data_IF_487989823239
#
_entry.id   IF_487989823239
#
_cell.length_a   1.000
_cell.length_b   1.000
_cell.length_c   1.000
_cell.angle_alpha   90.00
_cell.angle_beta   90.00
_cell.angle_gamma   90.00
#
_symmetry.space_group_name_H-M   'P 1'
#
loop_
_entity.id
_entity.type
_entity.pdbx_description
1 polymer ?
#
# COMPACT_ATOMS: atom_id res chain seq x y z
N UNK A 1 1.38 -19.21 45.42
CA UNK A 1 0.20 -18.36 44.50
C UNK A 1 0.63 -17.04 43.38
N UNK A 2 1.89 -16.44 44.07
CA UNK A 2 2.31 -15.54 43.60
C UNK A 2 2.30 -15.63 42.01
N UNK A 3 2.83 -16.83 41.27
CA UNK A 3 2.83 -17.28 40.35
C UNK A 3 2.14 -17.37 39.17
N UNK A 4 0.77 -17.28 39.44
CA UNK A 4 -0.46 -17.00 38.62
C UNK A 4 -0.92 -15.46 38.43
N UNK A 5 -0.79 -14.90 39.48
CA UNK A 5 -1.17 -13.58 38.88
C UNK A 5 -0.82 -12.72 38.20
N UNK A 6 0.62 -12.68 38.31
CA UNK A 6 1.03 -11.98 37.35
C UNK A 6 1.13 -12.58 35.92
N UNK A 7 0.76 -13.43 35.49
CA UNK A 7 0.51 -14.27 34.34
C UNK A 7 -0.80 -13.40 33.81
N UNK A 8 -1.71 -13.70 35.00
CA UNK A 8 -3.20 -12.78 34.59
C UNK A 8 -3.07 -12.16 34.19
N UNK A 9 -2.45 -10.75 34.31
CA UNK A 9 -2.15 -9.52 33.64
C UNK A 9 -1.21 -9.44 33.03
N UNK A 10 -0.47 -10.27 32.57
CA UNK A 10 0.39 -10.28 31.46
C UNK A 10 -0.97 -11.11 29.71
N UNK A 11 -1.37 -11.88 30.38
CA UNK A 11 -2.30 -12.37 29.36
C UNK A 11 -3.61 -11.00 29.32
N UNK A 12 -4.12 -10.78 30.04
CA UNK A 12 -5.35 -9.90 29.61
C UNK A 12 -4.76 -8.46 29.26
N UNK A 13 -3.63 -7.66 29.54
CA UNK A 13 -2.93 -6.73 28.71
C UNK A 13 -2.36 -7.12 27.06
N UNK A 14 -2.37 -8.06 27.01
CA UNK A 14 -2.29 -9.02 25.70
C UNK A 14 -3.22 -9.14 24.70
N UNK A 15 -4.45 -9.61 25.51
CA UNK A 15 -5.94 -9.71 24.84
C UNK A 15 -6.37 -8.19 24.77
N UNK A 16 -5.92 -7.22 25.68
CA UNK A 16 -6.43 -6.16 25.31
C UNK A 16 -6.02 -5.30 24.11
N UNK A 17 -4.98 -5.76 23.92
CA UNK A 17 -4.01 -4.99 23.17
C UNK A 17 -4.37 -5.86 21.65
N UNK A 18 -4.52 -7.00 21.29
CA UNK A 18 -4.88 -8.27 20.53
C UNK A 18 -6.44 -7.90 20.08
N UNK A 19 -7.25 -7.16 20.75
CA UNK A 19 -8.57 -7.14 20.47
C UNK A 19 -8.58 -5.67 20.59
N UNK A 20 -7.27 -4.71 20.32
CA UNK A 20 -7.36 -3.23 20.00
C UNK A 20 -8.21 -2.30 20.95
N UNK A 21 -8.04 -2.95 22.32
CA UNK A 21 -8.70 -1.71 22.97
C UNK A 21 -7.37 -1.12 23.58
N UNK A 22 -6.28 -1.56 23.53
CA UNK A 22 -4.84 -1.34 23.90
C UNK A 22 -4.47 -0.86 22.43
N UNK A 23 -3.74 -0.06 21.75
CA UNK A 23 -2.71 0.42 20.79
C UNK A 23 -1.83 0.48 20.59
N UNK A 24 -0.87 0.56 19.64
CA UNK A 24 0.82 1.11 19.87
C UNK A 24 0.35 2.26 19.92
N UNK A 25 1.53 2.77 21.41
CA UNK A 25 1.52 4.13 21.46
C UNK A 25 0.15 4.70 23.09
N UNK A 26 -0.57 3.51 22.94
CA UNK A 26 -1.15 4.08 23.88
C UNK A 26 -0.37 4.20 25.19
N UNK A 27 -1.15 4.63 26.14
CA UNK A 27 -0.55 4.79 27.60
C UNK A 27 -1.16 3.64 28.62
N UNK A 28 -0.70 3.64 29.33
CA UNK A 28 -1.24 2.12 30.05
C UNK A 28 -1.30 2.99 31.36
N UNK A 29 -2.10 2.79 32.13
CA UNK A 29 -2.69 3.14 33.79
C UNK A 29 -1.47 3.30 34.40
N UNK A 30 -1.54 4.04 35.54
CA UNK A 30 -0.68 4.33 36.15
C UNK A 30 -0.38 2.36 37.26
N UNK A 31 0.96 2.25 37.50
CA UNK A 31 1.27 0.88 38.51
C UNK A 31 -0.15 0.80 39.77
N UNK A 32 -0.19 2.05 40.05
CA UNK A 32 -1.63 1.80 41.39
C UNK A 32 -2.93 1.60 40.69
N UNK A 33 -3.16 2.37 39.69
CA UNK A 33 -4.52 1.79 39.28
C UNK A 33 -4.57 0.11 38.64
N UNK A 34 -3.44 -0.07 38.19
CA UNK A 34 -3.05 -1.52 37.56
C UNK A 34 -3.15 -2.23 38.79
N UNK A 35 -2.55 -2.27 39.91
CA UNK A 35 -2.69 -2.88 41.15
C UNK A 35 -4.30 -2.74 41.62
N UNK A 36 -4.89 -1.70 42.10
CA UNK A 36 -5.76 -1.45 42.51
C UNK A 36 -7.47 -2.52 41.27
N UNK A 37 -7.27 -2.42 40.00
CA UNK A 37 -8.09 -2.97 39.03
C UNK A 37 -7.95 -4.52 39.24
N UNK A 38 -6.55 -4.78 39.36
CA UNK A 38 -6.33 -6.50 39.38
C UNK A 38 -6.67 -6.97 40.89
N UNK A 39 -6.43 -5.84 41.87
CA UNK A 39 -6.67 -7.01 43.17
C UNK A 39 -5.28 -7.11 43.72
N UNK A 40 -4.05 -6.79 43.44
CA UNK A 40 -2.52 -7.65 43.48
C UNK A 40 -1.66 -6.32 44.06
N UNK A 41 -0.74 -7.23 44.78
CA UNK A 41 0.41 -6.27 45.11
C UNK A 41 0.95 -5.36 43.91
N UNK A 42 1.48 -4.04 44.18
CA UNK A 42 2.14 -3.16 43.39
C UNK A 42 3.43 -4.05 42.59
N UNK A 43 4.33 -4.72 43.82
CA UNK A 43 5.12 -5.57 43.10
C UNK A 43 5.18 -6.53 41.89
N UNK A 44 3.76 -6.92 41.95
CA UNK A 44 3.23 -8.44 40.80
C UNK A 44 2.83 -7.21 39.82
N UNK A 45 2.60 -6.27 39.82
CA UNK A 45 2.29 -5.06 38.58
C UNK A 45 3.70 -5.27 37.86
N UNK A 46 4.65 -4.35 39.02
CA UNK A 46 5.95 -4.13 38.43
C UNK A 46 6.51 -5.50 37.70
N UNK A 47 6.50 -6.98 37.77
CA UNK A 47 7.29 -8.03 37.73
C UNK A 47 6.53 -8.10 36.05
N UNK A 48 5.00 -7.69 36.06
CA UNK A 48 4.26 -7.89 34.99
C UNK A 48 4.83 -7.24 33.72
N UNK A 49 4.72 -6.02 34.23
CA UNK A 49 5.09 -4.78 33.35
C UNK A 49 6.61 -5.36 32.95
N UNK A 50 7.54 -5.33 33.66
CA UNK A 50 8.87 -5.65 33.48
C UNK A 50 8.68 -6.48 32.37
N UNK A 51 8.07 -7.71 32.83
CA UNK A 51 8.24 -8.59 31.79
C UNK A 51 7.75 -8.24 29.99
N UNK A 52 6.82 -7.73 30.18
CA UNK A 52 6.04 -7.34 29.07
C UNK A 52 7.16 -6.43 28.24
N UNK A 53 7.65 -5.81 28.80
CA UNK A 53 8.86 -4.79 28.21
C UNK A 53 10.35 -5.16 28.15
N UNK A 54 10.48 -6.60 28.70
CA UNK A 54 11.55 -7.44 28.35
C UNK A 54 11.31 -8.17 27.14
N UNK A 55 10.07 -8.14 26.34
CA UNK A 55 9.37 -8.91 25.37
C UNK A 55 8.82 -7.90 24.43
N UNK A 56 9.42 -6.47 24.76
CA UNK A 56 9.17 -5.07 23.98
C UNK A 56 7.41 -4.75 23.84
N UNK A 57 6.67 -5.26 24.53
CA UNK A 57 5.27 -5.21 23.77
C UNK A 57 5.06 -3.55 24.85
N UNK A 58 5.86 -3.59 25.75
CA UNK A 58 5.67 -2.70 26.58
C UNK A 58 7.14 -1.45 26.42
N UNK A 59 6.79 -0.06 26.23
CA UNK A 59 8.15 1.04 26.39
C UNK A 59 8.18 1.65 27.34
N UNK A 60 8.96 2.14 28.00
CA UNK A 60 8.82 3.27 29.26
C UNK A 60 9.27 4.36 28.84
N UNK A 61 8.77 5.88 28.11
CA UNK A 61 8.69 6.78 28.04
C UNK A 61 9.48 8.04 29.20
N UNK A 62 10.58 8.38 29.84
CA UNK A 62 11.11 8.92 30.81
C UNK A 62 9.99 10.27 31.15
N UNK A 63 9.61 10.16 32.06
CA UNK A 63 8.72 10.94 33.06
C UNK A 63 7.12 11.09 32.33
N UNK A 64 7.09 10.28 31.71
CA UNK A 64 6.03 9.89 31.00
C UNK A 64 4.98 8.82 30.98
N UNK A 65 5.87 7.80 31.50
CA UNK A 65 4.78 6.47 31.98
C UNK A 65 5.31 5.39 31.18
N UNK A 66 4.37 4.60 30.96
CA UNK A 66 4.21 3.31 30.25
C UNK A 66 3.25 3.07 29.16
N UNK A 67 4.14 2.76 27.96
CA UNK A 67 2.90 2.64 27.07
C UNK A 67 3.22 1.42 26.11
N UNK A 68 2.08 1.09 25.33
CA UNK A 68 2.50 0.18 24.10
C UNK A 68 3.19 0.32 22.86
N UNK A 69 4.58 -0.94 22.96
CA UNK A 69 5.56 -0.39 22.00
C UNK A 69 5.29 -0.37 20.81
N UNK A 70 5.71 0.97 19.83
CA UNK A 70 5.26 0.88 19.01
C UNK A 70 5.96 0.19 17.76
N UNK A 71 7.30 -0.60 18.35
CA UNK A 71 8.07 -1.62 17.29
C UNK A 71 8.12 -3.12 17.48
N UNK A 72 7.07 -3.91 18.34
CA UNK A 72 7.71 -5.14 18.45
C UNK A 72 6.15 -5.70 19.05
N UNK A 73 5.28 -5.85 18.04
CA UNK A 73 3.77 -6.88 17.69
C UNK A 73 4.22 -8.13 17.45
N UNK A 74 5.30 -8.99 16.61
CA UNK A 74 5.38 -9.92 16.56
C UNK A 74 6.25 -10.73 17.48
N UNK A 75 6.47 -10.51 18.52
CA UNK A 75 7.09 -11.34 19.61
C UNK A 75 5.95 -12.40 20.26
N UNK A 76 4.61 -12.65 19.96
CA UNK A 76 3.51 -13.23 20.74
C UNK A 76 3.74 -14.36 20.43
N UNK A 77 4.83 -15.32 19.49
CA UNK A 77 4.68 -16.64 18.89
C UNK A 77 5.67 -17.14 20.05
N UNK A 78 5.12 -17.92 21.00
CA UNK A 78 5.84 -18.89 21.78
C UNK A 78 7.37 -19.71 21.40
N UNK A 79 8.41 -18.61 21.15
CA UNK A 79 9.48 -19.17 20.57
C UNK A 79 10.63 -18.70 21.39
N UNK A 80 11.57 -19.08 21.88
CA UNK A 80 12.81 -18.79 22.33
C UNK A 80 13.22 -17.35 22.69
N UNK A 81 13.66 -16.51 23.82
CA UNK A 81 13.95 -15.73 24.19
C UNK A 81 15.17 -14.89 22.85
N UNK A 82 16.14 -15.96 22.45
CA UNK A 82 16.59 -15.82 21.13
C UNK A 82 16.71 -14.91 20.13
N UNK A 83 15.24 -15.60 19.16
CA UNK A 83 14.44 -14.87 18.14
C UNK A 83 14.22 -13.56 18.54
N UNK A 84 13.75 -13.47 19.38
CA UNK A 84 13.33 -12.09 20.12
C UNK A 84 14.41 -10.81 19.94
N UNK A 85 16.03 -11.37 20.24
CA UNK A 85 16.91 -9.90 19.95
C UNK A 85 17.01 -10.30 18.57
N UNK A 86 16.79 -11.44 17.50
CA UNK A 86 17.17 -11.28 15.66
C UNK A 86 16.33 -10.63 15.43
N UNK A 87 15.10 -10.28 15.88
CA UNK A 87 13.75 -9.44 15.52
C UNK A 87 14.39 -8.41 15.39
N UNK A 88 13.90 -7.54 16.98
CA UNK A 88 14.83 -6.73 17.79
C UNK A 88 16.33 -5.61 17.00
N UNK A 89 16.64 -6.34 16.77
CA UNK A 89 17.92 -6.00 16.17
C UNK A 89 18.08 -6.23 14.48
N UNK A 90 16.82 -6.74 13.61
CA UNK A 90 16.84 -6.76 12.31
C UNK A 90 16.85 -5.07 11.75
N UNK A 91 17.48 -5.43 10.57
CA UNK A 91 17.28 -3.99 10.14
C UNK A 91 15.88 -3.97 9.36
N UNK A 92 15.31 -4.45 8.88
CA UNK A 92 14.05 -4.85 8.22
C UNK A 92 13.19 -5.04 9.31
N UNK A 93 12.02 -3.87 9.42
CA UNK A 93 10.96 -3.25 10.30
C UNK A 93 9.58 -4.53 9.91
N UNK A 94 8.84 -4.73 10.81
CA UNK A 94 7.32 -5.12 10.89
C UNK A 94 6.80 -4.17 9.87
N UNK A 95 5.60 -4.41 9.29
CA UNK A 95 4.53 -3.33 9.30
C UNK A 95 3.96 -2.71 10.53
N UNK A 96 3.78 -1.44 10.25
CA UNK A 96 2.59 -0.77 10.91
C UNK A 96 1.51 -1.20 11.70
N UNK A 97 1.23 -1.31 12.83
CA UNK A 97 0.01 -2.11 13.44
C UNK A 97 -1.11 -2.43 12.52
N UNK A 98 -1.60 -1.21 12.25
CA UNK A 98 -3.17 -0.87 11.34
C UNK A 98 -2.47 -1.71 9.78
N UNK A 99 -1.98 -1.91 9.41
CA UNK A 99 -1.23 -2.60 8.52
C UNK A 99 -1.20 -4.08 8.42
N UNK A 100 -0.66 -4.37 9.47
CA UNK A 100 -1.19 -6.00 10.27
C UNK A 100 -2.05 -6.26 10.30
N UNK A 101 -3.27 -5.33 11.12
CA UNK A 101 -4.55 -5.70 11.87
C UNK A 101 -4.97 -5.97 10.42
N UNK A 102 -5.32 -4.64 9.56
CA UNK A 102 -6.21 -4.88 8.52
C UNK A 102 -5.82 -6.33 7.58
N UNK A 103 -4.59 -6.55 7.56
CA UNK A 103 -4.20 -8.06 6.61
C UNK A 103 -4.78 -9.02 6.88
N UNK A 104 -5.04 -9.17 8.23
CA UNK A 104 -5.34 -10.15 9.48
C UNK A 104 -6.94 -10.51 9.06
N UNK A 105 -7.33 -9.05 9.06
CA UNK A 105 -9.15 -9.34 9.11
C UNK A 105 -9.30 -9.04 7.69
N UNK A 106 -8.99 -8.79 6.68
CA UNK A 106 -9.26 -8.73 5.27
C UNK A 106 -9.35 -10.37 4.74
N UNK A 107 -8.93 -11.19 5.53
CA UNK A 107 -9.29 -12.94 5.50
C UNK A 107 -10.42 -13.45 6.15
N UNK A 108 -11.08 -12.50 6.87
CA UNK A 108 -12.66 -12.58 7.50
C UNK A 108 -13.28 -12.82 6.56
N UNK A 109 -14.51 -13.62 6.23
CA UNK A 109 -15.47 -13.76 5.22
C UNK A 109 -16.25 -13.12 5.62
N UNK A 110 -16.51 -12.78 7.25
CA UNK A 110 -17.89 -12.12 7.52
C UNK A 110 -17.74 -10.27 7.32
N UNK A 111 -16.54 -9.87 7.57
CA UNK A 111 -16.21 -8.84 7.30
C UNK A 111 -16.38 -7.76 5.94
N UNK A 112 -17.24 -6.49 6.20
CA UNK A 112 -17.30 -5.79 5.20
C UNK A 112 -16.38 -4.70 4.92
N UNK A 113 -15.55 -4.98 3.49
CA UNK A 113 -14.09 -4.27 3.26
C UNK A 113 -14.65 -3.16 2.81
N UNK A 114 -14.46 -2.39 3.61
CA UNK A 114 -14.49 -0.55 2.60
C UNK A 114 -13.57 0.34 2.38
N UNK A 115 -12.54 -0.33 3.06
CA UNK A 115 -11.13 0.15 2.39
C UNK A 115 -10.09 -0.48 1.63
N UNK A 116 -10.45 -1.67 1.59
CA UNK A 116 -9.59 -2.76 0.65
C UNK A 116 -8.92 -2.55 -0.67
N UNK A 117 -7.61 -2.09 -0.82
CA UNK A 117 -6.83 -2.31 -2.13
C UNK A 117 -6.77 -2.83 -3.26
N UNK A 118 -8.35 -4.01 -3.40
CA UNK A 118 -8.11 -5.38 -4.91
C UNK A 118 -9.39 -4.83 -4.90
N UNK A 119 -9.60 -6.05 -6.31
CA UNK A 119 -10.41 -5.77 -7.07
C UNK A 119 -11.56 -6.87 -6.11
N UNK A 120 -13.17 -6.80 -5.96
CA UNK A 120 -14.07 -8.13 -5.59
C UNK A 120 -13.75 -9.18 -6.49
N UNK A 121 -14.11 -10.38 -5.74
CA UNK A 121 -14.02 -11.71 -6.72
C UNK A 121 -15.06 -11.62 -7.69
N UNK A 122 -16.03 -10.84 -7.58
CA UNK A 122 -16.83 -11.07 -8.69
C UNK A 122 -16.61 -10.12 -10.25
N UNK A 123 -15.35 -9.29 -9.50
CA UNK A 123 -14.70 -8.39 -10.81
C UNK A 123 -13.59 -9.20 -11.67
N UNK A 124 -13.12 -9.77 -10.87
CA UNK A 124 -12.10 -11.05 -11.54
C UNK A 124 -12.83 -11.74 -12.60
N UNK A 125 -12.07 -11.65 -13.74
CA UNK A 125 -12.67 -12.36 -15.36
C UNK A 125 -12.18 -14.16 -15.05
N UNK A 126 -12.58 -14.74 -14.07
CA UNK A 126 -12.29 -15.98 -13.76
C UNK A 126 -12.84 -17.13 -14.82
N UNK A 127 -13.73 -16.67 -15.77
CA UNK A 127 -14.02 -17.59 -16.67
C UNK A 127 -13.29 -17.11 -17.70
N UNK A 128 -12.42 -15.81 -18.23
CA UNK A 128 -11.40 -15.69 -19.15
C UNK A 128 -10.11 -16.89 -18.62
N UNK A 129 -10.03 -16.84 -17.68
CA UNK A 129 -8.64 -17.41 -16.50
C UNK A 129 -8.79 -18.86 -17.04
N UNK A 130 -9.96 -19.55 -16.64
CA UNK A 130 -10.45 -21.10 -17.37
C UNK A 130 -10.27 -21.49 -18.94
N UNK A 131 -10.64 -20.36 -19.69
CA UNK A 131 -10.11 -20.36 -20.76
C UNK A 131 -8.87 -20.62 -21.08
N UNK A 132 -8.68 -19.68 -20.75
CA UNK A 132 -7.00 -19.08 -20.80
C UNK A 132 -6.35 -20.94 -20.35
N UNK A 133 -6.43 -21.06 -19.27
CA UNK A 133 -5.86 -22.39 -18.67
C UNK A 133 -6.32 -23.21 -19.60
N UNK A 134 -7.16 -23.80 -19.54
CA UNK A 134 -7.68 -25.22 -20.41
C UNK A 134 -6.89 -24.92 -21.91
N UNK A 135 -6.76 -23.96 -22.88
CA UNK A 135 -5.81 -24.07 -23.65
C UNK A 135 -4.67 -24.05 -23.57
N UNK A 136 -3.92 -23.88 -22.74
CA UNK A 136 -2.58 -23.90 -21.91
C UNK A 136 -2.19 -25.38 -22.26
N UNK A 137 -3.12 -26.69 -21.86
CA UNK A 137 -2.49 -28.02 -22.31
C UNK A 137 -2.52 -28.16 -23.44
N UNK A 138 -2.50 -27.89 -24.51
CA UNK A 138 -2.53 -27.98 -26.29
C UNK A 138 -1.07 -27.14 -26.22
N UNK A 139 -0.56 -26.01 -25.58
CA UNK A 139 0.67 -24.88 -25.93
C UNK A 139 1.99 -25.65 -25.50
N UNK A 140 1.86 -26.37 -24.94
CA UNK A 140 2.93 -27.50 -24.42
C UNK A 140 3.99 -26.41 -23.11
N UNK A 141 2.94 -25.61 -22.31
CA UNK A 141 3.50 -24.92 -20.94
C UNK A 141 4.87 -25.11 -20.87
N UNK A 142 5.82 -24.87 -21.20
CA UNK A 142 7.12 -24.67 -20.36
C UNK A 142 7.56 -24.29 -19.05
N UNK A 143 7.31 -25.23 -17.94
CA UNK A 143 7.56 -24.63 -16.42
C UNK A 143 8.99 -24.82 -16.04
N UNK A 144 9.93 -24.53 -16.74
CA UNK A 144 11.40 -24.42 -16.43
C UNK A 144 11.45 -22.91 -16.10
N UNK A 145 13.02 -22.67 -15.30
CA UNK A 145 12.96 -21.14 -14.92
C UNK A 145 13.02 -20.26 -16.20
N UNK A 146 12.35 -19.82 -16.06
CA UNK A 146 12.28 -17.94 -16.68
C UNK A 146 13.60 -17.18 -17.39
N UNK A 147 14.11 -16.75 -18.16
CA UNK A 147 15.12 -15.78 -18.52
C UNK A 147 14.85 -14.41 -17.06
N UNK A 148 15.62 -14.14 -16.67
CA UNK A 148 15.43 -12.87 -15.03
C UNK A 148 14.87 -11.83 -15.73
N UNK A 149 14.85 -11.32 -16.82
CA UNK A 149 14.16 -10.41 -17.35
C UNK A 149 12.34 -10.63 -17.52
N UNK A 150 12.22 -12.04 -17.50
CA UNK A 150 10.81 -12.34 -17.83
C UNK A 150 10.40 -12.99 -19.36
N UNK A 151 9.41 -13.96 -19.74
CA UNK A 151 9.49 -14.42 -20.45
C UNK A 151 9.82 -13.66 -21.60
N UNK A 152 9.96 -13.68 -22.88
CA UNK A 152 10.56 -13.05 -24.15
C UNK A 152 9.16 -12.77 -24.44
N UNK A 153 8.14 -13.85 -24.77
CA UNK A 153 6.59 -13.76 -25.45
C UNK A 153 5.98 -12.32 -24.29
N UNK A 154 5.99 -12.26 -23.23
CA UNK A 154 5.70 -11.60 -22.40
C UNK A 154 5.67 -10.04 -22.62
N UNK A 155 7.02 -9.76 -22.58
CA UNK A 155 7.78 -8.80 -22.66
C UNK A 155 7.75 -8.33 -23.86
N UNK A 156 7.05 -9.01 -25.09
CA UNK A 156 6.91 -8.03 -26.17
C UNK A 156 5.29 -7.47 -26.31
N UNK A 157 4.58 -8.44 -25.74
CA UNK A 157 3.05 -8.10 -24.94
C UNK A 157 3.20 -7.01 -24.50
N UNK A 158 4.26 -6.71 -23.64
CA UNK A 158 4.67 -5.15 -22.38
C UNK A 158 4.94 -3.96 -23.88
N UNK A 159 5.70 -4.33 -24.50
CA UNK A 159 6.32 -3.55 -25.50
C UNK A 159 5.10 -3.27 -25.97
N UNK A 160 3.87 -3.91 -26.90
CA UNK A 160 2.61 -3.27 -27.14
C UNK A 160 1.52 -2.72 -26.16
N UNK A 161 1.44 -2.74 -25.13
CA UNK A 161 1.11 -2.56 -24.34
C UNK A 161 1.62 -0.96 -23.85
N UNK A 162 2.64 -0.49 -23.92
CA UNK A 162 3.33 0.59 -23.76
C UNK A 162 3.42 1.52 -25.09
N UNK A 163 3.35 0.62 -25.81
CA UNK A 163 2.84 1.70 -27.52
C UNK A 163 1.88 2.33 -27.49
N UNK A 164 0.53 1.39 -27.26
CA UNK A 164 -0.35 1.96 -26.82
C UNK A 164 -0.97 3.08 -25.96
N UNK A 165 -0.10 3.62 -25.32
CA UNK A 165 0.49 4.47 -24.05
C UNK A 165 1.12 5.36 -24.39
N UNK A 166 1.78 5.44 -25.86
CA UNK A 166 2.71 6.22 -25.91
C UNK A 166 4.56 6.04 -25.79
N UNK A 167 4.30 5.28 -25.03
CA UNK A 167 5.90 4.76 -24.54
C UNK A 167 6.62 4.09 -25.68
N UNK A 168 7.85 4.93 -26.57
CA UNK A 168 8.33 3.71 -27.36
C UNK A 168 9.54 3.11 -26.36
N UNK A 169 9.83 1.69 -26.64
CA UNK A 169 10.71 0.73 -25.74
C UNK A 169 10.76 -0.62 -26.43
N UNK A 170 11.76 -1.29 -26.30
CA UNK A 170 11.94 -2.46 -26.87
C UNK A 170 11.81 -3.67 -25.79
N UNK A 171 11.93 -5.04 -25.89
CA UNK A 171 12.07 -5.70 -24.79
C UNK A 171 13.01 -5.87 -23.97
N UNK A 172 14.64 -5.13 -24.33
CA UNK A 172 15.66 -5.28 -23.32
C UNK A 172 15.45 -4.02 -22.43
N UNK A 173 14.40 -3.20 -22.73
CA UNK A 173 13.82 -2.21 -22.00
C UNK A 173 12.93 -2.54 -20.22
N UNK A 174 12.34 -3.68 -20.67
CA UNK A 174 11.66 -4.13 -19.46
C UNK A 174 12.26 -5.75 -19.20
N UNK A 175 11.67 -5.44 -17.69
CA UNK A 175 11.95 -6.50 -16.23
C UNK A 175 10.70 -7.07 -15.80
N UNK A 176 10.60 -8.62 -16.21
CA UNK A 176 9.03 -8.96 -15.68
C UNK A 176 9.26 -8.81 -14.16
N UNK A 177 8.25 -8.77 -13.14
CA UNK A 177 8.24 -8.51 -11.99
C UNK A 177 6.85 -9.50 -11.14
N UNK A 178 7.27 -10.32 -10.37
CA UNK A 178 6.17 -10.56 -9.17
C UNK A 178 5.36 -9.52 -8.44
N UNK A 179 4.38 -8.76 -9.46
CA UNK A 179 4.16 -7.38 -9.23
C UNK A 179 4.54 -6.01 -9.07
N UNK A 180 4.08 -4.78 -8.48
CA UNK A 180 4.48 -3.88 -8.85
C UNK A 180 5.96 -4.08 -7.30
N UNK A 181 5.62 -4.25 -6.19
CA UNK A 181 6.06 -4.35 -5.13
C UNK A 181 7.26 -4.43 -4.93
N UNK A 182 7.69 -5.71 -5.52
CA UNK A 182 8.91 -6.41 -5.97
C UNK A 182 9.99 -5.45 -7.10
N UNK A 183 9.41 -4.80 -7.89
CA UNK A 183 9.68 -3.69 -8.45
C UNK A 183 10.48 -2.97 -7.63
N UNK A 184 9.67 -2.04 -7.16
CA UNK A 184 10.29 -1.34 -5.76
C UNK A 184 10.91 -1.81 -5.39
N UNK A 185 11.27 -3.12 -4.68
CA UNK A 185 12.10 -3.70 -3.95
C UNK A 185 13.41 -3.13 -4.45
N UNK A 186 13.50 -3.73 -5.69
CA UNK A 186 14.59 -3.88 -6.87
C UNK A 186 15.16 -2.64 -7.14
N UNK A 187 14.41 -1.67 -7.41
CA UNK A 187 14.68 -0.28 -7.68
C UNK A 187 16.05 0.19 -6.38
N UNK A 188 15.09 -0.36 -4.74
CA UNK A 188 15.57 0.26 -3.95
C UNK A 188 16.96 -0.64 -3.84
N UNK A 189 17.07 -2.02 -3.75
CA UNK A 189 18.11 -2.57 -3.69
C UNK A 189 19.52 -2.57 -4.56
N UNK A 190 18.69 -1.90 -6.23
CA UNK A 190 20.16 -1.78 -6.84
C UNK A 190 20.24 -0.06 -7.03
N UNK A 191 19.18 0.83 -7.00
CA UNK A 191 19.81 1.94 -7.72
C UNK A 191 19.89 3.01 -6.58
N UNK A 192 19.29 2.80 -4.76
CA UNK A 192 19.85 3.10 -3.65
C UNK A 192 20.74 2.88 -2.91
N UNK A 193 21.70 3.94 -2.38
CA UNK A 193 22.66 3.79 -1.45
C UNK A 193 22.62 4.87 -0.22
N UNK A 194 22.73 3.96 1.27
CA UNK A 194 23.34 4.59 2.15
C UNK A 194 23.02 6.20 2.24
N UNK A 195 22.20 7.17 2.28
CA UNK A 195 22.48 8.55 2.56
C UNK A 195 21.82 8.93 0.67
N UNK A 196 20.99 8.23 -0.04
CA UNK A 196 20.23 8.83 -0.98
C UNK A 196 18.98 9.69 -0.80
N UNK A 197 18.80 10.37 -1.44
CA UNK A 197 17.20 11.23 -1.28
C UNK A 197 15.95 10.43 -1.59
N UNK A 198 15.33 10.53 -1.11
CA UNK A 198 14.31 9.93 -1.43
C UNK A 198 13.05 11.03 -1.59
N UNK A 199 12.50 11.48 -2.64
CA UNK A 199 11.51 12.85 -2.52
C UNK A 199 10.07 11.33 -2.39
N UNK A 200 9.05 11.94 -2.00
CA UNK A 200 7.84 11.24 -1.88
C UNK A 200 6.85 11.90 -2.38
N UNK A 201 5.56 11.67 -2.58
CA UNK A 201 4.47 12.41 -2.76
C UNK A 201 3.54 12.03 -1.31
N UNK A 202 3.06 12.88 -0.46
CA UNK A 202 2.43 12.69 0.71
C UNK A 202 0.56 13.10 1.04
N UNK A 203 -0.21 12.62 1.45
CA UNK A 203 0.25 11.01 1.91
C UNK A 203 0.12 10.26 0.34
N UNK A 204 1.02 8.87 0.66
CA UNK A 204 1.47 8.03 -0.31
C UNK A 204 1.21 6.76 0.16
N UNK A 205 0.84 5.66 -0.78
CA UNK A 205 1.23 4.29 -0.57
C UNK A 205 2.18 3.86 0.30
N UNK A 206 3.45 4.97 -0.99
CA UNK A 206 4.84 4.02 -0.34
C UNK A 206 4.97 3.82 1.31
N UNK A 207 4.14 4.65 1.98
CA UNK A 207 4.57 4.85 3.10
C UNK A 207 3.98 3.71 3.97
N UNK A 208 2.78 3.49 3.32
CA UNK A 208 2.24 1.73 3.81
C UNK A 208 2.80 0.73 3.70
N UNK A 209 4.34 0.53 2.74
CA UNK A 209 4.76 -0.14 2.98
C UNK A 209 6.34 0.09 3.15
N UNK A 210 7.02 -0.91 3.76
CA UNK A 210 8.12 -0.65 4.44
C UNK A 210 9.80 -0.94 3.29
N UNK A 211 9.46 -1.24 1.90
CA UNK A 211 10.79 -2.02 0.77
C UNK A 211 11.87 -0.35 1.23
N UNK A 212 11.21 0.81 1.09
CA UNK A 212 12.17 1.86 1.21
C UNK A 212 13.01 2.57 2.63
N UNK A 213 12.03 2.03 3.68
CA UNK A 213 12.35 2.48 4.92
C UNK A 213 13.81 1.85 5.45
N UNK A 214 14.20 0.46 5.12
CA UNK A 214 15.28 -0.51 5.48
C UNK A 214 16.62 0.13 5.03
N UNK A 215 16.69 0.70 3.84
CA UNK A 215 18.09 1.80 3.01
C UNK A 215 17.94 3.21 4.00
N UNK A 216 18.88 2.98 4.93
CA UNK A 216 19.50 4.10 5.42
C UNK A 216 19.49 5.42 4.67
N UNK A 217 18.36 5.54 4.53
CA UNK A 217 17.88 6.64 2.91
C UNK A 217 17.47 7.98 3.95
N UNK A 218 17.28 8.97 3.27
CA UNK A 218 16.58 9.99 3.59
C UNK A 218 15.58 10.39 3.30
N UNK A 219 14.49 9.91 3.81
CA UNK A 219 12.75 9.86 2.60
C UNK A 219 12.52 11.37 2.93
N UNK A 220 12.09 12.25 2.09
CA UNK A 220 10.95 13.65 1.85
C UNK A 220 10.18 14.04 1.16
N UNK A 221 9.56 13.80 2.11
CA UNK A 221 7.83 13.69 2.16
C UNK A 221 7.54 15.12 1.71
N UNK A 222 6.86 15.38 0.19
CA UNK A 222 6.27 16.97 0.47
C UNK A 222 4.41 16.48 -0.08
N UNK A 223 3.98 16.99 0.10
CA UNK A 223 2.50 17.23 -0.44
C UNK A 223 2.47 17.42 -1.97
N UNK A 224 1.37 17.01 -2.30
CA UNK A 224 1.10 17.14 -3.83
C UNK A 224 0.82 18.68 -4.41
N UNK A 225 0.21 19.39 -3.70
CA UNK A 225 -0.05 20.63 -3.79
C UNK A 225 1.28 21.51 -3.70
N UNK A 226 2.28 21.01 -2.15
CA UNK A 226 3.02 22.00 -2.51
C UNK A 226 4.25 21.80 -3.70
N UNK A 227 4.25 20.44 -4.22
CA UNK A 227 4.85 20.15 -4.99
C UNK A 227 4.65 20.70 -6.38
N UNK A 228 3.19 20.87 -6.91
CA UNK A 228 2.38 22.07 -8.08
C UNK A 228 2.74 22.69 -8.06
N UNK A 229 2.83 23.72 -6.91
CA UNK A 229 3.43 25.33 -6.45
C UNK A 229 4.57 25.35 -6.80
N UNK A 230 5.38 24.57 -6.92
CA UNK A 230 7.12 24.91 -6.08
C UNK A 230 7.71 23.95 -7.27
N UNK A 231 7.16 23.05 -8.22
CA UNK A 231 8.03 22.62 -9.55
C UNK A 231 9.37 22.80 -9.99
N UNK A 232 9.45 23.87 -10.02
CA UNK A 232 11.12 24.81 -10.31
C UNK A 232 12.12 24.72 -9.47
N UNK A 233 11.58 24.47 -7.75
CA UNK A 233 12.77 24.97 -6.95
C UNK A 233 12.82 23.35 -6.10
N UNK A 234 12.10 22.78 -5.96
CA UNK A 234 11.67 21.33 -4.92
C UNK A 234 12.82 20.72 -5.38
N UNK A 235 13.32 20.33 -6.55
CA UNK A 235 14.76 19.47 -7.12
C UNK A 235 15.49 19.79 -6.80
N UNK A 236 15.94 20.71 -6.46
CA UNK A 236 17.53 22.06 -6.32
C UNK A 236 17.66 21.08 -4.80
N UNK A 237 17.01 20.93 -4.15
CA UNK A 237 17.13 20.29 -2.12
C UNK A 237 17.89 19.18 -2.72
N UNK A 238 17.68 18.37 -3.99
CA UNK A 238 18.62 16.66 -3.89
C UNK A 238 20.09 16.69 -4.90
N UNK A 239 20.21 18.37 -5.53
CA UNK A 239 21.46 18.78 -6.30
C UNK A 239 22.85 18.23 -5.78
N UNK A 240 23.00 17.97 -4.37
CA UNK A 240 24.44 18.02 -3.29
C UNK A 240 24.06 16.09 -3.20
N UNK A 241 23.21 15.24 -3.85
CA UNK A 241 23.08 13.87 -3.04
C UNK A 241 23.53 13.07 -4.36
N UNK A 242 24.32 11.87 -4.28
CA UNK A 242 24.42 10.95 -5.54
C UNK A 242 23.13 9.94 -4.96
N UNK A 243 22.31 9.76 -6.19
CA UNK A 243 21.51 8.48 -6.60
C UNK A 243 19.81 9.05 -5.45
N UNK A 244 19.94 10.25 -6.24
CA UNK A 244 18.23 10.60 -5.62
C UNK A 244 16.95 10.52 -6.95
N UNK A 245 15.61 9.78 -5.87
CA UNK A 245 14.82 9.81 -6.95
C UNK A 245 13.56 10.11 -6.00
N UNK A 246 12.75 10.80 -7.19
CA UNK A 246 11.41 10.95 -7.06
C UNK A 246 10.30 10.00 -7.23
N UNK A 247 9.21 9.30 -6.49
CA UNK A 247 8.50 8.51 -6.53
C UNK A 247 7.43 8.80 -6.47
N UNK A 248 6.86 8.91 -7.55
CA UNK A 248 5.46 9.62 -7.80
C UNK A 248 4.22 8.46 -8.29
N UNK A 249 2.68 8.87 -7.98
CA UNK A 249 1.85 8.25 -8.45
C UNK A 249 0.98 9.42 -9.39
N UNK A 250 1.29 9.71 -10.60
CA UNK A 250 1.27 10.54 -11.02
C UNK A 250 -0.16 11.21 -12.09
N UNK A 251 -0.99 9.52 -12.14
CA UNK A 251 -2.23 9.14 -12.41
C UNK A 251 -3.29 8.25 -11.55
N UNK A 252 -4.35 8.76 -10.71
CA UNK A 252 -5.25 8.47 -10.30
C UNK A 252 -4.25 8.34 -8.35
N UNK A 253 -3.19 9.09 -8.49
CA UNK A 253 -2.66 8.94 -6.90
C UNK A 253 -3.52 8.28 -5.84
N UNK A 254 -2.80 7.35 -5.12
CA UNK A 254 -3.29 6.12 -3.84
C UNK A 254 -2.82 7.07 -3.12
N UNK A 255 -3.46 7.72 -2.11
CA UNK A 255 -5.25 7.64 -1.70
C UNK A 255 -5.58 8.95 -2.25
N UNK A 256 -4.80 9.68 -2.53
CA UNK A 256 -5.47 11.18 -2.73
C UNK A 256 -6.14 11.22 -4.17
N UNK A 257 -6.10 10.41 -5.04
CA UNK A 257 -6.72 10.39 -6.70
C UNK A 257 -6.42 12.02 -7.44
N UNK A 258 -5.41 12.67 -6.83
CA UNK A 258 -5.20 13.66 -7.45
C UNK A 258 -4.03 13.00 -9.47
N UNK A 259 -4.18 13.64 -9.74
CA UNK A 259 -3.53 13.58 -11.09
C UNK A 259 -2.70 14.78 -11.81
N UNK A 260 -1.51 14.54 -12.10
CA UNK A 260 -0.59 15.97 -12.72
C UNK A 260 -1.39 15.72 -14.39
N UNK A 261 -1.68 17.15 -14.80
CA UNK A 261 -1.38 17.62 -15.98
C UNK A 261 -0.32 17.21 -16.25
N UNK A 262 -0.70 17.08 -17.71
CA UNK A 262 0.72 16.73 -18.92
C UNK A 262 1.94 17.83 -19.09
N UNK A 263 1.41 19.00 -18.37
CA UNK A 263 2.33 20.33 -18.46
C UNK A 263 3.41 20.24 -17.47
N UNK A 264 2.65 19.93 -15.93
CA UNK A 264 3.30 19.53 -14.80
C UNK A 264 3.64 18.29 -14.61
N UNK A 265 3.71 17.30 -15.04
CA UNK A 265 4.32 15.97 -15.59
C UNK A 265 5.87 16.13 -16.58
N UNK A 266 5.60 17.01 -17.41
CA UNK A 266 6.85 17.68 -18.17
C UNK A 266 7.75 18.66 -17.66
N UNK A 267 7.18 19.54 -16.35
CA UNK A 267 8.34 20.18 -15.82
C UNK A 267 8.39 19.55 -14.63
N UNK A 268 8.15 18.41 -14.26
CA UNK A 268 8.86 17.51 -13.29
C UNK A 268 9.92 16.78 -13.67
N UNK A 269 9.65 16.27 -15.14
CA UNK A 269 11.12 15.21 -15.72
C UNK A 269 12.22 16.40 -16.01
N UNK A 270 11.69 17.47 -16.51
CA UNK A 270 12.92 18.57 -17.05
C UNK A 270 13.46 19.01 -16.08
N UNK A 271 13.16 19.34 -14.95
CA UNK A 271 14.03 19.93 -13.34
C UNK A 271 14.28 18.63 -12.66
N UNK A 272 13.73 17.40 -12.44
CA UNK A 272 14.54 16.01 -12.23
C UNK A 272 15.29 16.17 -13.06
N UNK A 273 15.49 15.68 -14.25
CA UNK A 273 16.68 15.44 -15.22
C UNK A 273 18.17 16.60 -15.11
N UNK A 274 17.40 17.95 -14.59
CA UNK A 274 18.50 18.96 -14.46
C UNK A 274 19.04 19.21 -13.48
N UNK A 275 18.68 18.30 -12.48
CA UNK A 275 18.97 18.17 -10.94
C UNK A 275 19.40 16.59 -10.76
N UNK A 276 19.90 15.91 -11.90
CA UNK A 276 20.03 14.29 -11.74
C UNK A 276 19.31 13.19 -10.74
N UNK A 277 18.30 13.24 -11.12
CA UNK A 277 17.32 13.03 -9.96
C UNK A 277 16.50 12.06 -11.17
N UNK A 278 16.25 10.38 -10.37
CA UNK A 278 15.71 9.64 -11.24
C UNK A 278 14.16 9.87 -10.80
N UNK A 279 13.31 9.55 -11.81
CA UNK A 279 11.86 9.27 -11.27
C UNK A 279 11.51 8.04 -11.50
N UNK A 280 10.59 7.47 -10.23
CA UNK A 280 9.93 6.59 -10.29
C UNK A 280 8.90 6.58 -10.41
N UNK A 281 7.46 6.76 -11.27
CA UNK A 281 6.73 6.67 -11.49
C UNK A 281 5.78 5.41 -11.67
N UNK A 282 4.85 5.27 -10.69
CA UNK A 282 3.75 4.06 -10.21
C UNK A 282 2.34 4.46 -10.82
N UNK A 283 2.59 4.01 -11.92
CA UNK A 283 1.37 3.97 -12.80
C UNK A 283 0.09 3.05 -13.01
N UNK A 284 0.50 1.64 -12.27
CA UNK A 284 -0.83 0.48 -11.64
C UNK A 284 -2.13 0.85 -11.41
N UNK A 285 -2.90 2.07 -11.00
CA UNK A 285 -3.92 2.22 -11.58
C UNK A 285 -4.30 3.13 -12.79
N UNK A 286 -3.39 3.62 -13.94
CA UNK A 286 -3.70 4.57 -14.54
C UNK A 286 -4.81 4.05 -15.95
N UNK A 287 -4.90 2.34 -16.28
CA UNK A 287 -6.16 1.82 -16.78
C UNK A 287 -7.28 2.27 -16.19
N UNK A 288 -7.32 2.23 -15.24
CA UNK A 288 -8.80 2.69 -14.71
C UNK A 288 -9.28 4.30 -14.75
N UNK A 289 -9.19 5.19 -15.81
CA UNK A 289 -9.36 5.93 -15.97
C UNK A 289 -10.69 6.23 -16.60
N UNK A 290 -11.98 6.99 -15.81
CA UNK A 290 -12.83 6.40 -16.67
C UNK A 290 -13.04 7.32 -17.74
N UNK A 291 -12.61 8.17 -18.22
CA UNK A 291 -12.99 8.71 -19.25
C UNK A 291 -12.32 8.25 -20.38
N UNK A 292 -12.54 8.24 -21.96
CA UNK A 292 -12.12 7.76 -22.95
C UNK A 292 -10.73 7.81 -23.69
N UNK A 293 -9.81 9.32 -23.19
CA UNK A 293 -8.57 10.56 -22.74
C UNK A 293 -8.15 9.89 -21.83
N UNK A 294 -7.42 8.73 -21.41
CA UNK A 294 -6.56 8.07 -20.93
C UNK A 294 -5.08 9.62 -20.71
N UNK A 295 -5.18 10.00 -19.00
CA UNK A 295 -3.45 10.64 -18.87
C UNK A 295 -2.30 10.10 -19.91
N UNK A 296 -1.25 10.97 -20.33
CA UNK A 296 -0.39 10.02 -20.56
C UNK A 296 0.52 9.57 -19.19
N UNK A 297 1.14 8.88 -19.68
CA UNK A 297 2.35 8.53 -18.96
C UNK A 297 3.47 9.45 -18.75
N UNK A 298 4.27 9.55 -17.94
CA UNK A 298 5.33 10.34 -17.74
C UNK A 298 6.65 9.64 -18.62
N UNK A 299 6.67 8.25 -18.78
CA UNK A 299 7.21 7.81 -19.83
C UNK A 299 7.28 8.13 -20.56
N UNK A 300 6.49 8.32 -21.81
CA UNK A 300 6.01 8.85 -22.39
C UNK A 300 6.34 10.13 -23.44
N UNK A 301 6.33 11.03 -22.23
CA UNK A 301 6.98 12.52 -22.14
C UNK A 301 8.49 13.06 -22.94
N UNK A 302 8.69 13.93 -23.24
CA UNK A 302 10.10 14.15 -24.07
C UNK A 302 11.07 14.30 -22.37
N UNK A 303 11.94 13.63 -23.00
CA UNK A 303 13.06 14.20 -21.89
C UNK A 303 13.22 12.96 -21.07
N UNK A 304 12.30 11.85 -20.90
CA UNK A 304 12.04 10.76 -19.90
C UNK A 304 12.79 9.96 -19.62
N UNK A 305 14.09 9.56 -20.16
CA UNK A 305 15.44 8.81 -19.88
C UNK A 305 15.35 8.33 -18.77
N UNK A 306 15.90 9.72 -17.88
CA UNK A 306 15.81 9.14 -16.32
C UNK A 306 14.32 8.92 -15.88
N UNK A 307 12.96 8.58 -16.05
CA UNK A 307 11.96 7.71 -15.74
C UNK A 307 12.00 6.53 -16.20
N UNK A 308 11.93 5.67 -14.45
CA UNK A 308 11.99 4.44 -14.65
C UNK A 308 10.06 4.36 -14.47
N UNK A 309 9.71 3.61 -15.08
CA UNK A 309 7.90 3.26 -15.29
C UNK A 309 7.87 1.40 -14.68
N UNK A 310 6.71 1.70 -13.77
CA UNK A 310 6.21 0.46 -12.98
C UNK A 310 4.64 0.39 -13.39
N UNK A 311 4.44 -0.90 -13.49
CA UNK A 311 3.26 -1.33 -14.45
C UNK A 311 2.61 -3.03 -13.97
N UNK A 312 1.58 -2.91 -13.65
CA UNK A 312 1.15 -4.24 -13.22
C UNK A 312 -0.36 -4.69 -13.28
N UNK A 313 -0.77 -5.91 -13.02
CA UNK A 313 -1.86 -6.53 -13.41
C UNK A 313 -2.91 -6.54 -12.26
N UNK A 314 -2.04 -6.13 -10.89
CA UNK A 314 -2.80 -6.58 -10.33
C UNK A 314 -4.36 -5.74 -9.52
N UNK A 315 -3.99 -4.86 -9.76
CA UNK A 315 -5.06 -3.48 -10.04
C UNK A 315 -6.54 -3.37 -10.83
N UNK A 316 -5.99 -3.98 -12.12
CA UNK A 316 -6.85 -4.33 -13.21
C UNK A 316 -7.42 -5.46 -13.91
N UNK A 317 -6.48 -6.43 -13.16
CA UNK A 317 -7.00 -7.96 -13.56
C UNK A 317 -7.02 -8.59 -12.23
N UNK A 318 -6.19 -8.98 -11.82
CA UNK A 318 -6.21 -10.34 -10.70
C UNK A 318 -4.69 -10.09 -9.55
N UNK A 319 -5.11 -9.52 -8.58
CA UNK A 319 -3.95 -9.71 -7.81
C UNK A 319 -2.80 -10.90 -7.41
N UNK A 320 -3.89 -12.16 -7.47
CA UNK A 320 -3.59 -13.59 -7.69
C UNK A 320 -2.24 -14.09 -8.62
N UNK A 321 -2.51 -13.14 -10.00
CA UNK A 321 -0.82 -13.42 -10.88
C UNK A 321 0.34 -12.62 -10.62
N UNK A 322 0.23 -12.38 -9.94
CA UNK A 322 1.53 -11.52 -8.98
C UNK A 322 2.62 -11.06 -10.73
N UNK A 323 2.01 -10.78 -11.59
CA UNK A 323 2.47 -10.15 -12.46
C UNK A 323 2.63 -8.46 -12.70
N UNK A 324 3.75 -7.84 -13.06
CA UNK A 324 4.19 -6.42 -12.75
C UNK A 324 5.70 -6.58 -13.78
N UNK A 325 5.78 -5.21 -14.32
CA UNK A 325 7.05 -5.16 -14.88
C UNK A 325 7.46 -3.32 -14.69
N UNK A 326 8.89 -3.30 -15.01
CA UNK A 326 9.52 -2.14 -14.98
C UNK A 326 9.76 -1.83 -16.36
N UNK A 327 10.09 -0.59 -16.77
CA UNK A 327 10.40 -0.70 -18.28
C UNK A 327 11.14 0.99 -17.79
N UNK A 328 12.33 1.02 -18.29
CA UNK A 328 13.81 1.61 -17.92
C UNK A 328 14.62 1.63 -18.97
N UNK A 329 15.94 2.71 -19.07
CA UNK A 329 17.14 1.58 -19.73
C UNK A 329 17.94 0.36 -19.52
N UNK A 330 18.18 0.40 -20.71
CA UNK A 330 18.16 -1.43 -21.00
C UNK A 330 20.12 -1.60 -19.87
N UNK A 331 20.79 -0.93 -19.77
CA UNK A 331 21.43 -0.69 -18.60
C UNK A 331 21.35 -1.03 -17.76
N UNK A 332 20.15 -0.36 -16.78
CA UNK A 332 19.45 -0.62 -15.60
C UNK A 332 18.54 -1.44 -15.42
N UNK A 333 17.82 -2.01 -16.34
CA UNK A 333 17.39 -3.98 -16.71
C UNK A 333 17.67 -4.43 -16.45
N UNK A 334 19.41 -4.48 -17.02
CA UNK A 334 19.88 -5.50 -16.96
C UNK A 334 20.55 -5.80 -15.67
N UNK A 335 21.01 -4.97 -14.64
CA UNK A 335 21.50 -5.01 -13.63
C UNK A 335 20.44 -5.06 -12.77
N UNK A 336 18.92 -4.71 -12.64
CA UNK A 336 18.16 -4.80 -12.17
C UNK A 336 17.41 -6.45 -11.83
N UNK A 337 17.83 -6.58 -13.23
CA UNK A 337 17.33 -8.32 -13.41
C UNK A 337 18.60 -9.96 -12.88
N UNK A 338 19.31 -8.81 -12.86
CA UNK A 338 20.65 -9.74 -11.98
C UNK A 338 20.35 -9.63 -10.88
N UNK A 339 20.16 -8.69 -9.92
CA UNK A 339 19.55 -8.22 -8.88
C UNK A 339 18.10 -9.44 -8.78
N UNK A 340 17.46 -9.84 -9.10
CA UNK A 340 16.08 -10.59 -9.66
C UNK A 340 16.76 -11.97 -9.21
N UNK A 341 17.74 -12.34 -9.97
CA UNK A 341 18.16 -13.65 -10.24
C UNK A 341 18.69 -13.94 -9.12
N UNK A 342 19.04 -13.33 -7.80
CA UNK A 342 19.67 -13.53 -6.09
C UNK A 342 18.34 -13.80 -5.47
N UNK A 343 17.03 -12.78 -5.59
CA UNK A 343 16.34 -13.03 -4.56
C UNK A 343 15.38 -14.42 -5.15
N UNK A 344 14.84 -14.38 -6.48
CA UNK A 344 13.46 -15.53 -6.61
C UNK A 344 13.72 -16.01 -8.25
N UNK A 345 14.88 -15.78 -8.55
CA UNK A 345 15.61 -16.56 -9.81
C UNK A 345 14.36 -16.20 -10.93
N UNK A 346 13.17 -16.00 -10.95
CA UNK A 346 12.32 -15.44 -11.78
C UNK A 346 10.44 -15.65 -11.53
N UNK A 347 10.25 -14.85 -12.14
CA UNK A 347 8.37 -14.87 -12.01
C UNK A 347 7.59 -16.13 -12.40
N UNK A 348 6.58 -16.60 -11.66
CA UNK A 348 6.32 -18.30 -12.44
C UNK A 348 6.10 -17.89 -13.68
N UNK A 349 6.37 -19.26 -14.41
CA UNK A 349 6.33 -19.60 -15.97
C UNK A 349 4.91 -19.20 -16.26
N UNK A 350 3.96 -20.09 -15.45
CA UNK A 350 2.64 -20.19 -15.68
C UNK A 350 1.93 -18.86 -15.50
N UNK A 351 1.79 -18.27 -14.86
CA UNK A 351 1.64 -16.52 -14.52
C UNK A 351 1.94 -15.81 -15.70
N UNK A 352 3.32 -15.73 -16.26
CA UNK A 352 3.57 -15.01 -17.14
C UNK A 352 2.81 -15.89 -19.07
N UNK A 353 2.80 -16.79 -18.67
CA UNK A 353 2.44 -17.28 -19.87
C UNK A 353 0.67 -16.58 -19.85
N UNK A 354 -0.49 -16.74 -19.08
CA UNK A 354 -1.66 -16.08 -18.15
C UNK A 354 -1.67 -15.06 -18.97
N UNK A 355 -0.25 -13.84 -18.54
CA UNK A 355 -0.48 -12.68 -18.48
C UNK A 355 0.01 -12.28 -20.11
N UNK A 356 0.76 -13.46 -21.12
CA UNK A 356 0.96 -12.97 -22.84
C UNK A 356 -0.05 -13.13 -23.07
N UNK A 357 -1.17 -14.26 -22.84
CA UNK A 357 -2.40 -14.36 -23.31
C UNK A 357 -3.47 -13.33 -23.07
N UNK A 358 -3.15 -12.82 -21.58
CA UNK A 358 -4.31 -11.78 -21.42
C UNK A 358 -4.03 -10.29 -22.07
N UNK A 359 -2.93 -10.00 -22.15
CA UNK A 359 -2.12 -8.60 -22.47
C UNK A 359 -2.64 -8.95 -24.30
N UNK A 360 -2.42 -9.75 -24.74
CA UNK A 360 -2.55 -9.73 -26.16
C UNK A 360 -4.12 -9.84 -26.77
N UNK A 361 -5.14 -10.65 -25.51
CA UNK A 361 -6.20 -10.90 -26.44
C UNK A 361 -7.22 -10.35 -25.56
N UNK A 362 -7.42 -10.25 -24.29
CA UNK A 362 -8.25 -10.11 -23.65
C UNK A 362 -8.20 -8.25 -23.28
N UNK A 363 -7.13 -8.14 -22.53
CA UNK A 363 -7.07 -6.94 -21.92
C UNK A 363 -8.01 -5.74 -22.25
N UNK A 364 -7.79 -5.15 -23.41
CA UNK A 364 -8.28 -3.96 -23.55
C UNK A 364 -10.05 -3.79 -23.25
N UNK A 365 -10.72 -5.05 -23.82
CA UNK A 365 -12.36 -5.06 -23.19
C UNK A 365 -12.39 -5.19 -22.00
N UNK A 366 -11.52 -6.14 -21.71
CA UNK A 366 -11.60 -6.15 -19.72
C UNK A 366 -11.78 -5.17 -18.93
N UNK A 367 -10.97 -4.22 -19.81
CA UNK A 367 -10.71 -2.89 -19.20
C UNK A 367 -11.91 -1.79 -19.23
N UNK A 368 -12.60 -2.19 -20.43
CA UNK A 368 -13.30 -1.15 -21.12
C UNK A 368 -14.96 -2.09 -20.27
N UNK A 369 -14.97 -3.03 -19.69
CA UNK A 369 -15.89 -3.56 -19.26
C UNK A 369 -15.98 -3.09 -17.80
N UNK A 370 -14.81 -3.30 -17.00
CA UNK A 370 -14.34 -3.10 -15.73
C UNK A 370 -15.01 -1.77 -15.25
N UNK A 371 -14.02 -0.86 -16.19
CA UNK A 371 -14.15 0.83 -15.79
C UNK A 371 -15.40 1.12 -15.71
N UNK A 372 -16.66 0.34 -17.01
CA UNK A 372 -18.30 0.66 -16.61
C UNK A 372 -18.62 0.03 -14.98
N UNK A 373 -18.58 -0.82 -14.63
CA UNK A 373 -18.86 -1.68 -13.46
C UNK A 373 -18.71 -0.47 -12.33
N UNK A 374 -16.97 -0.64 -12.42
CA UNK A 374 -16.00 0.62 -11.30
C UNK A 374 -16.89 2.11 -11.58
N UNK A 375 -17.17 2.34 -12.48
CA UNK A 375 -17.91 3.67 -12.58
C UNK A 375 -19.48 3.91 -11.97
N UNK A 376 -20.24 3.03 -12.06
CA UNK A 376 -21.26 2.66 -11.69
C UNK A 376 -21.43 2.40 -9.99
N UNK A 377 -20.43 1.19 -9.56
CA UNK A 377 -19.88 1.36 -8.25
C UNK A 377 -19.66 2.57 -7.39
N UNK A 378 -18.32 3.52 -8.06
CA UNK A 378 -18.53 4.76 -7.74
C UNK A 378 -19.72 5.79 -7.49
N UNK A 379 -20.95 5.69 -8.52
CA UNK A 379 -21.72 6.63 -8.15
C UNK A 379 -22.86 6.09 -7.74
N UNK A 380 -22.91 4.88 -6.66
CA UNK A 380 -23.89 4.69 -6.02
C UNK A 380 -23.50 4.51 -4.58
N UNK A 381 -21.73 4.35 -4.59
CA UNK A 381 -21.00 5.08 -3.05
C UNK A 381 -21.08 6.29 -2.78
N UNK A 382 -21.14 7.14 -4.04
CA UNK A 382 -21.27 8.49 -3.61
C UNK A 382 -22.34 9.09 -3.22
N UNK A 383 -23.17 8.38 -3.79
CA UNK A 383 -24.61 8.39 -2.93
C UNK A 383 -24.96 8.57 -1.79
N UNK A 384 -24.75 7.47 -1.38
CA UNK A 384 -24.60 7.09 0.06
C UNK A 384 -23.58 7.56 0.90
N UNK A 385 -22.50 8.18 0.09
CA UNK A 385 -21.71 9.40 0.80
C UNK A 385 -22.40 10.43 1.43
N UNK A 386 -23.33 10.60 0.26
CA UNK A 386 -24.28 11.80 0.16
C UNK A 386 -24.96 12.15 1.26
N UNK A 387 -25.90 11.03 1.18
CA UNK A 387 -26.80 10.87 2.48
C UNK A 387 -26.58 10.62 3.41
N UNK A 388 -25.18 9.91 3.81
CA UNK A 388 -25.08 9.37 5.06
C UNK A 388 -23.58 10.24 5.36
N UNK A 389 -23.17 10.64 5.00
CA UNK A 389 -21.67 11.05 5.76
C UNK A 389 -21.21 12.82 5.83
N UNK A 390 -22.06 13.16 4.59
CA UNK A 390 -21.84 14.64 4.01
C UNK A 390 -21.62 15.33 5.37
N UNK A 391 -22.51 15.29 6.36
CA UNK A 391 -22.67 16.25 7.03
C UNK A 391 -21.10 16.17 8.18
N UNK A 392 -20.57 15.14 7.96
CA UNK A 392 -19.24 14.86 8.92
C UNK A 392 -17.67 14.87 8.14
N UNK A 393 -18.06 14.81 6.93
CA UNK A 393 -16.72 15.56 5.71
C UNK A 393 -16.89 15.61 4.49
N UNK A 394 -15.80 15.77 3.80
CA UNK A 394 -15.84 16.20 2.66
C UNK A 394 -14.92 15.17 1.73
N UNK A 395 -14.84 15.10 0.07
CA UNK A 395 -14.66 14.26 -0.48
C UNK A 395 -14.45 14.71 -2.44
N UNK A 396 -13.29 14.08 -2.45
CA UNK A 396 -13.25 14.95 -3.94
C UNK A 396 -13.49 13.12 -4.89
N UNK A 397 -14.60 13.72 -6.22
CA UNK A 397 -15.04 12.90 -6.97
C UNK A 397 -14.04 12.46 -7.55
N UNK A 398 -13.99 10.81 -7.91
CA UNK A 398 -12.73 9.93 -8.26
C UNK A 398 -12.97 10.04 -10.31
N UNK A 399 -12.22 10.42 -10.26
CA UNK A 399 -11.71 10.54 -12.49
C UNK A 399 -11.16 9.12 -12.74
N UNK A 400 -11.40 8.09 -11.76
CA UNK A 400 -11.09 6.44 -12.40
C UNK A 400 -10.20 5.80 -10.49
N UNK A 401 -10.14 4.69 -10.61
CA UNK A 401 -9.60 3.84 -9.87
C UNK A 401 -10.75 3.59 -8.95
N UNK A 402 -10.47 3.10 -7.85
CA UNK A 402 -11.32 2.58 -6.94
C UNK A 402 -11.53 3.14 -5.30
N UNK A 403 -10.90 4.13 -5.32
CA UNK A 403 -11.02 4.93 -4.20
C UNK A 403 -11.32 6.10 -3.97
N UNK A 404 -11.96 6.53 -2.77
CA UNK A 404 -12.47 8.15 -2.41
C UNK A 404 -11.28 8.68 -1.05
N UNK A 405 -10.72 9.63 -1.14
CA UNK A 405 -10.18 10.35 -0.05
C UNK A 405 -11.32 10.82 0.46
N UNK A 406 -11.51 10.93 1.87
CA UNK A 406 -12.59 11.64 2.91
C UNK A 406 -11.94 12.20 4.14
N UNK A 407 -12.26 13.21 4.04
CA UNK A 407 -11.57 14.47 5.20
C UNK A 407 -12.86 14.24 5.73
N UNK A 408 -12.63 14.44 7.18
CA UNK A 408 -13.42 14.86 8.32
C UNK A 408 -13.59 16.33 8.69
N UNK A 409 -14.60 16.89 8.47
CA UNK A 409 -14.83 18.17 8.84
C UNK A 409 -15.03 18.56 10.90
N UNK A 410 -15.25 17.52 11.19
CA UNK A 410 -15.11 17.32 12.37
C UNK A 410 -13.81 16.87 13.40
N UNK A 411 -13.79 17.26 14.49
CA UNK A 411 -12.64 16.25 15.49
C UNK A 411 -13.51 15.04 15.28
N UNK A 412 -12.17 13.78 14.79
CA UNK A 412 -12.71 12.64 15.30
C UNK A 412 -11.51 11.92 15.81
N UNK A 413 -11.34 10.74 16.65
CA UNK A 413 -10.48 9.61 16.89
C UNK A 413 -10.55 8.92 15.68
N UNK A 414 -10.17 9.10 14.56
CA UNK A 414 -10.28 7.92 13.83
C UNK A 414 -9.79 6.44 14.11
N UNK A 415 -8.67 6.40 15.10
CA UNK A 415 -8.72 5.50 16.10
C UNK A 415 -9.33 4.33 16.41
N UNK A 416 -10.50 5.26 17.41
CA UNK A 416 -11.45 4.34 17.94
C UNK A 416 -12.61 3.98 17.09
N UNK A 417 -13.05 5.37 16.19
CA UNK A 417 -13.66 4.66 14.74
C UNK A 417 -13.14 3.11 14.10
N UNK A 418 -12.08 3.53 13.61
CA UNK A 418 -11.16 1.87 13.04
C UNK A 418 -11.92 0.57 13.99
N UNK A 419 -11.29 1.19 16.05
CA UNK A 419 -11.77 -0.04 16.76
C UNK A 419 -13.46 -0.32 16.51
N UNK A 420 -14.02 0.52 16.35
CA UNK A 420 -15.63 0.08 16.63
C UNK A 420 -16.40 -0.11 15.50
N UNK A 421 -15.68 0.50 14.39
CA UNK A 421 -16.20 0.03 12.85
C UNK A 421 -16.30 -1.69 13.04
N UNK A 422 -14.73 -2.52 13.32
CA UNK A 422 -14.35 -4.20 13.61
C UNK A 422 -16.01 -4.71 14.14
N UNK A 423 -15.95 -4.09 15.81
CA UNK A 423 -16.99 -4.68 16.19
C UNK A 423 -18.70 -4.13 15.47
N UNK A 424 -18.24 -3.78 14.61
CA UNK A 424 -19.80 -3.99 13.51
C UNK A 424 -19.50 -4.42 12.44
N UNK A 425 -18.37 -5.31 12.62
CA UNK A 425 -17.77 -5.97 11.14
C UNK A 425 -17.96 -5.03 9.85
N UNK A 426 -17.21 -4.00 9.89
CA UNK A 426 -16.73 -2.60 8.84
C UNK A 426 -14.97 -2.61 8.94
N UNK A 427 -14.48 -3.05 8.12
CA UNK A 427 -12.62 -2.41 7.51
C UNK A 427 -13.23 -1.31 7.14
N UNK A 428 -12.50 -0.40 7.41
CA UNK A 428 -12.19 0.95 7.10
C UNK A 428 -10.85 1.19 6.96
N UNK A 429 -10.35 2.36 6.15
CA UNK A 429 -8.29 2.35 6.19
C UNK A 429 -8.03 3.82 6.64
N UNK A 430 -7.58 3.94 7.31
CA UNK A 430 -6.98 5.44 8.57
C UNK A 430 -6.60 6.00 7.62
N UNK A 431 -6.05 6.75 7.55
CA UNK A 431 -5.44 8.32 6.76
C UNK A 431 -3.56 7.89 7.61
N UNK A 432 -3.53 7.99 8.19
CA UNK A 432 -2.45 7.60 9.08
C UNK A 432 -1.32 6.74 8.33
N UNK A 433 -2.19 5.32 7.66
CA UNK A 433 -1.20 4.95 6.83
C UNK A 433 -0.09 5.10 5.98
N UNK A 434 -0.56 6.10 5.39
CA UNK A 434 -0.33 7.10 4.03
C UNK A 434 0.39 8.19 4.85
N UNK A 435 0.66 8.74 5.90
CA UNK A 435 0.75 9.74 6.44
C UNK A 435 0.35 9.93 7.96
N UNK A 436 1.38 9.88 9.08
CA UNK A 436 0.86 10.70 10.65
C UNK A 436 0.28 11.41 10.70
N UNK A 437 0.42 12.79 9.77
CA UNK A 437 -0.23 14.15 9.40
C UNK A 437 -1.64 14.02 9.43
N UNK A 438 -2.12 12.81 8.88
CA UNK A 438 -3.49 12.50 7.74
C UNK A 438 -4.32 11.96 9.23
N UNK A 439 -4.55 12.28 10.42
CA UNK A 439 -5.25 11.72 11.31
C UNK A 439 -6.78 11.78 11.06
N UNK A 440 -7.06 13.09 10.67
CA UNK A 440 -8.49 13.19 10.32
C UNK A 440 -9.10 12.97 8.57
N UNK A 441 -8.31 11.75 8.26
CA UNK A 441 -9.14 11.11 7.26
C UNK A 441 -8.72 9.61 6.97
N UNK A 442 -10.13 8.95 6.11
CA UNK A 442 -9.81 7.60 5.90
C UNK A 442 -9.81 7.53 4.24
N UNK A 443 -9.38 6.23 3.67
CA UNK A 443 -9.27 5.95 2.67
C UNK A 443 -10.76 5.18 2.32
N UNK A 444 -11.66 5.42 1.37
CA UNK A 444 -12.75 4.34 0.81
C UNK A 444 -12.56 4.01 -0.46
N UNK A 445 -12.72 2.64 -0.25
CA UNK A 445 -12.91 1.33 -1.72
C UNK A 445 -14.21 1.12 -2.28
N UNK A 446 -14.27 1.02 -3.11
CA UNK A 446 -16.23 0.80 -3.77
C UNK A 446 -15.70 -0.48 -4.72
N UNK A 447 -14.56 -0.82 -4.91
CA UNK A 447 -14.21 -2.22 -5.69
C UNK A 447 -14.88 -3.52 -5.05
N UNK A 448 -14.22 -4.24 -3.76
CA UNK A 448 -14.82 -5.08 -3.17
C UNK A 448 -15.61 -5.19 -2.63
N UNK A 449 -16.87 -4.36 -2.09
CA UNK A 449 -17.85 -4.19 -1.29
C UNK A 449 -19.08 -4.60 -2.65
N UNK A 450 -20.05 -5.48 -1.85
CA UNK A 450 -21.16 -5.40 -2.73
C UNK A 450 -22.11 -4.21 -2.79
N UNK A 451 -22.71 -4.17 -4.34
CA UNK A 451 -23.47 -2.36 -4.47
C UNK A 451 -24.75 -2.44 -2.79
N UNK A 452 -24.92 -4.01 -2.97
CA UNK A 452 -25.90 -4.18 -2.13
C UNK A 452 -26.33 -3.35 -0.58
N UNK A 453 -24.99 -4.12 -0.40
CA UNK A 453 -24.22 -3.22 1.41
C UNK A 453 -23.40 -1.95 1.36
N UNK A 454 -23.14 -1.55 0.13
CA UNK A 454 -22.66 -0.07 0.37
C UNK A 454 -23.41 0.92 1.01
N UNK A 455 -25.34 0.97 1.12
CA UNK A 455 -25.88 2.05 1.89
C UNK A 455 -26.34 0.97 3.24
N UNK A 456 -26.27 0.34 3.60
CA UNK A 456 -26.15 -0.09 4.73
C UNK A 456 -24.65 -0.14 5.72
N UNK A 457 -23.54 -0.15 4.93
CA UNK A 457 -22.81 0.06 5.23
C UNK A 457 -21.95 0.88 6.07
N UNK A 458 -22.30 2.36 4.87
CA UNK A 458 -22.56 3.57 5.39
C UNK A 458 -22.77 3.76 6.19
N UNK A 459 -24.50 3.82 6.53
CA UNK A 459 -24.90 4.40 7.20
C UNK A 459 -24.96 3.76 8.68
N UNK A 460 -24.54 2.16 8.82
CA UNK A 460 -23.92 1.89 9.91
C UNK A 460 -22.61 2.47 10.53
N UNK A 461 -21.36 3.13 9.73
CA UNK A 461 -20.54 3.78 9.84
C UNK A 461 -21.06 5.39 10.88
N UNK A 462 -21.76 5.64 9.95
CA UNK A 462 -22.86 6.89 10.53
C UNK A 462 -22.90 7.24 11.51
N UNK A 463 -23.48 5.99 12.32
CA UNK A 463 -24.27 6.02 13.93
C UNK A 463 -22.86 5.58 14.29
N UNK A 464 -21.72 5.17 14.09
CA UNK A 464 -20.80 5.08 15.03
C UNK A 464 -19.78 6.58 15.01
N UNK A 465 -20.03 7.03 14.10
CA UNK A 465 -19.45 8.42 14.13
C UNK A 465 -20.31 8.80 15.37
N UNK A 466 -21.97 8.50 15.26
CA UNK A 466 -22.42 9.62 16.14
C UNK A 466 -22.04 9.44 17.13
N UNK A 467 -22.22 7.95 17.57
CA UNK A 467 -21.63 7.19 19.07
C UNK A 467 -20.32 7.86 19.62
N UNK A 468 -19.45 8.43 19.01
CA UNK A 468 -18.23 8.57 19.09
C UNK A 468 -17.73 9.91 18.89
N UNK A 469 -18.69 11.10 18.88
CA UNK A 469 -18.40 12.27 18.68
C UNK A 469 -19.56 12.41 20.26
N UNK A 470 -20.71 12.01 20.58
CA UNK A 470 -21.15 11.98 22.01
C UNK A 470 -20.46 11.43 22.87
#
# INVERSE_FOLDING_TARGET
MGNFQYKMIIDDIINKINNGELSSGDKLPSQREISQYYNVNRSTVIQSLDILKSYGILETIEKKGVYVSQYKWNAYITSNIHWQNYIGNSMSKSNQFYIQRINELEFNPNIIRLGTGELSPKLIPNHLFKEIISNSISDSIQTNYEEPKGKLSLRLEVVNYMKKRGVICDVDNICITSGAVQGLKLIADGLLVPQSKIIIETPSYINSIRTWHNIKSKMIPLSINYIKRNINNIFKISSNYKNSIFYCIPTLHNPTQNTYTKEEKQKIIDQCQKNGISIVEDSIYSDLWFDEKRPMPMKSLKNSDNVLYLGSLSKTVSPGLRIGWIVADKNVINHLSDLKMQNDYGASSISQYIATKWLNTYHEKHISELKLELKKRKDIFIDALKTHLSMYGSWNDPSGSFYIWFEFSISINVKKLFNESIKENILIQPGEIYDSNYKNYIRFSYSYIDENDINRSLKKLSNIIKKIKN
#
